data_IF_791301322477
#
_entry.id   IF_791301322477
#
_cell.length_a   1.000
_cell.length_b   1.000
_cell.length_c   1.000
_cell.angle_alpha   90.00
_cell.angle_beta   90.00
_cell.angle_gamma   90.00
#
_symmetry.space_group_name_H-M   'P 1'
#
loop_
_entity.id
_entity.type
_entity.pdbx_description
1 polymer ?
#
# COMPACT_ATOMS: atom_id res chain seq x y z
N UNK A 1 19.34 38.94 -2.94
CA UNK A 1 18.91 37.23 -2.93
C UNK A 1 18.85 37.38 -4.44
N UNK A 2 19.44 36.78 -5.56
CA UNK A 2 19.95 37.11 -6.63
C UNK A 2 18.96 35.87 -7.69
N UNK A 3 19.29 36.25 -9.06
CA UNK A 3 19.13 35.85 -10.13
C UNK A 3 19.33 33.98 -10.48
N UNK A 4 20.78 34.15 -9.43
CA UNK A 4 20.89 32.61 -9.63
C UNK A 4 20.11 31.66 -8.73
N UNK A 5 19.32 32.21 -7.43
CA UNK A 5 18.12 31.68 -6.71
C UNK A 5 17.10 31.28 -7.48
N UNK A 6 17.09 32.48 -8.26
CA UNK A 6 15.32 31.99 -8.61
C UNK A 6 15.47 30.79 -10.13
N UNK A 7 16.61 30.93 -10.72
CA UNK A 7 17.01 30.06 -11.85
C UNK A 7 16.86 28.64 -11.46
N UNK A 8 17.16 28.23 -9.89
CA UNK A 8 17.39 27.04 -9.23
C UNK A 8 15.84 26.88 -8.71
N UNK A 9 14.90 27.71 -8.56
CA UNK A 9 13.64 27.23 -8.09
C UNK A 9 13.23 27.04 -9.25
N UNK A 10 13.27 27.76 -10.34
CA UNK A 10 12.62 27.59 -11.70
C UNK A 10 12.85 25.85 -12.06
N UNK A 11 14.25 25.56 -12.14
CA UNK A 11 14.37 24.25 -12.73
C UNK A 11 14.11 23.42 -11.72
N UNK A 12 13.98 23.37 -9.98
CA UNK A 12 13.01 22.26 -9.64
C UNK A 12 11.76 22.52 -10.00
N UNK A 13 10.97 23.77 -10.03
CA UNK A 13 9.53 23.70 -10.23
C UNK A 13 9.44 22.66 -11.17
N UNK A 14 9.74 22.95 -12.39
CA UNK A 14 9.71 22.00 -14.30
C UNK A 14 10.19 20.45 -13.85
N UNK A 15 10.93 20.42 -12.95
CA UNK A 15 11.46 19.12 -12.14
C UNK A 15 10.06 18.35 -11.95
N UNK A 16 9.42 19.10 -11.02
CA UNK A 16 8.42 18.82 -10.41
C UNK A 16 6.76 18.54 -10.80
N UNK A 17 6.76 19.26 -11.96
CA UNK A 17 5.90 19.72 -13.32
C UNK A 17 6.28 17.96 -13.78
N UNK A 18 7.28 18.22 -14.31
CA UNK A 18 7.28 17.26 -15.52
C UNK A 18 7.28 15.77 -14.85
N UNK A 19 7.64 15.49 -13.52
CA UNK A 19 7.47 13.93 -13.05
C UNK A 19 5.95 13.98 -12.75
N UNK A 20 4.94 14.95 -12.34
CA UNK A 20 3.74 14.91 -12.03
C UNK A 20 3.28 14.24 -13.14
N UNK A 21 3.49 15.14 -14.33
CA UNK A 21 2.70 15.32 -15.84
C UNK A 21 3.24 13.72 -16.63
N UNK A 22 4.65 13.51 -16.36
CA UNK A 22 4.73 12.16 -16.57
C UNK A 22 3.76 10.62 -15.59
N UNK A 23 4.09 10.87 -14.90
CA UNK A 23 3.18 10.08 -13.72
C UNK A 23 1.29 9.89 -13.86
N UNK A 24 0.83 11.26 -14.06
CA UNK A 24 -0.84 11.37 -14.96
C UNK A 24 -0.74 10.80 -16.09
N UNK A 25 0.33 10.91 -16.66
CA UNK A 25 -0.11 10.49 -18.11
C UNK A 25 0.29 8.99 -18.52
N UNK A 26 1.26 7.99 -17.56
CA UNK A 26 1.28 6.78 -17.24
C UNK A 26 -0.05 6.01 -16.35
N UNK A 27 -0.47 7.05 -15.23
CA UNK A 27 -1.53 6.72 -14.70
C UNK A 27 -2.86 6.60 -15.53
N UNK A 28 -2.95 7.33 -16.33
CA UNK A 28 -4.36 7.72 -17.27
C UNK A 28 -3.92 6.33 -18.52
N UNK A 29 -2.37 5.87 -18.82
CA UNK A 29 -2.86 5.02 -19.85
C UNK A 29 -2.82 3.65 -19.28
N UNK A 30 -2.20 3.59 -17.98
CA UNK A 30 -2.16 2.32 -17.23
C UNK A 30 -3.91 2.09 -16.88
N UNK A 31 -4.74 2.68 -16.36
CA UNK A 31 -5.95 2.82 -16.17
C UNK A 31 -6.92 2.47 -17.69
N UNK A 32 -6.73 3.06 -18.53
CA UNK A 32 -6.67 2.32 -20.17
C UNK A 32 -6.67 1.03 -20.53
N UNK A 33 -5.47 0.38 -20.62
CA UNK A 33 -4.70 -0.53 -20.28
C UNK A 33 -5.92 -1.80 -19.11
N UNK A 34 -5.99 -1.32 -18.62
CA UNK A 34 -6.63 -2.18 -17.60
C UNK A 34 -8.14 -2.42 -17.31
N UNK A 35 -8.48 -1.23 -18.19
CA UNK A 35 -10.10 -1.52 -18.53
C UNK A 35 -10.28 -2.01 -19.90
N UNK A 36 -9.16 -2.41 -20.72
CA UNK A 36 -9.38 -2.67 -22.14
C UNK A 36 -9.05 -4.05 -21.92
N UNK A 37 -8.01 -4.58 -21.59
CA UNK A 37 -7.22 -6.32 -21.08
C UNK A 37 -7.80 -6.62 -20.52
N UNK A 38 -8.59 -7.99 -21.35
CA UNK A 38 -8.55 -8.82 -20.07
C UNK A 38 -9.37 -10.35 -20.75
N UNK A 39 -9.82 -11.45 -20.62
CA UNK A 39 -10.70 -12.63 -21.05
C UNK A 39 -11.22 -12.49 -22.35
N UNK A 40 -12.02 -11.57 -21.89
CA UNK A 40 -13.10 -10.81 -23.43
C UNK A 40 -12.72 -9.55 -23.68
N UNK A 41 -12.10 -9.73 -24.88
CA UNK A 41 -12.10 -8.48 -25.89
C UNK A 41 -13.15 -7.60 -26.07
N UNK A 42 -13.36 -6.08 -25.24
CA UNK A 42 -14.11 -5.23 -25.67
C UNK A 42 -13.01 -3.68 -26.40
N UNK A 43 -13.67 -3.74 -27.42
CA UNK A 43 -13.14 -2.53 -28.42
C UNK A 43 -13.12 -1.22 -27.44
N UNK A 44 -11.90 -0.51 -27.39
CA UNK A 44 -11.79 1.07 -27.11
C UNK A 44 -13.22 1.68 -27.50
N UNK A 45 -13.77 2.15 -28.73
CA UNK A 45 -14.80 2.81 -28.88
C UNK A 45 -16.09 2.11 -28.47
N UNK A 46 -16.28 0.56 -28.01
CA UNK A 46 -16.90 0.34 -27.17
C UNK A 46 -16.80 0.38 -25.14
N UNK A 47 -15.69 0.67 -24.89
CA UNK A 47 -15.23 0.92 -23.55
C UNK A 47 -15.97 2.82 -23.54
N UNK A 48 -15.67 3.74 -24.20
CA UNK A 48 -15.85 4.95 -24.12
C UNK A 48 -17.55 5.14 -23.90
N UNK A 49 -17.99 4.26 -25.08
CA UNK A 49 -19.68 3.94 -25.32
C UNK A 49 -20.61 3.56 -23.80
N UNK A 50 -19.82 2.25 -23.09
CA UNK A 50 -20.08 1.83 -22.53
C UNK A 50 -19.94 2.81 -20.67
N UNK A 51 -18.90 3.48 -20.48
CA UNK A 51 -18.40 4.61 -19.73
C UNK A 51 -19.32 6.08 -19.79
N UNK A 52 -19.42 6.21 -21.19
CA UNK A 52 -19.53 8.03 -20.98
C UNK A 52 -21.87 7.28 -21.37
N UNK A 53 -22.14 6.81 -21.88
CA UNK A 53 -23.50 6.42 -22.32
C UNK A 53 -24.33 5.44 -22.19
N UNK A 54 -23.74 4.53 -21.30
CA UNK A 54 -23.93 3.54 -20.60
C UNK A 54 -24.39 2.61 -21.54
N UNK A 55 -24.47 2.77 -23.22
CA UNK A 55 -24.85 1.86 -24.56
C UNK A 55 -23.90 0.22 -24.32
N UNK A 56 -24.21 -0.49 -24.65
CA UNK A 56 -23.26 -2.12 -24.59
C UNK A 56 -24.84 -3.00 -24.34
N UNK A 57 -23.81 -4.16 -24.67
CA UNK A 57 -24.74 -5.48 -24.37
C UNK A 57 -24.34 -5.32 -22.77
N UNK A 58 -25.59 -6.40 -22.19
CA UNK A 58 -25.46 -6.45 -20.60
C UNK A 58 -24.28 -6.65 -20.14
N UNK A 59 -23.73 -8.16 -20.85
CA UNK A 59 -22.84 -8.67 -20.68
C UNK A 59 -21.18 -7.67 -20.27
N UNK A 60 -21.21 -7.09 -21.69
CA UNK A 60 -20.20 -5.67 -21.45
C UNK A 60 -19.98 -4.78 -20.13
N UNK A 61 -21.49 -4.64 -20.43
CA UNK A 61 -21.70 -3.37 -19.28
C UNK A 61 -21.36 -4.04 -17.79
N UNK A 62 -21.79 -5.11 -17.44
CA UNK A 62 -21.23 -5.62 -16.08
C UNK A 62 -20.25 -6.22 -15.91
N UNK A 63 -19.06 -6.52 -16.97
CA UNK A 63 -17.87 -6.79 -16.91
C UNK A 63 -17.13 -5.37 -17.02
N UNK A 64 -17.24 -4.02 -17.11
CA UNK A 64 -16.84 -3.36 -17.50
C UNK A 64 -17.00 -2.52 -15.94
N UNK A 65 -18.22 -2.36 -15.72
CA UNK A 65 -18.83 -1.89 -14.13
C UNK A 65 -18.36 -2.43 -12.94
N UNK A 66 -18.70 -4.12 -13.27
CA UNK A 66 -18.92 -4.57 -11.81
C UNK A 66 -17.55 -5.07 -11.64
N UNK A 67 -16.34 -5.83 -12.98
CA UNK A 67 -15.55 -6.18 -12.30
C UNK A 67 -14.19 -5.42 -12.43
N UNK A 68 -13.94 -4.84 -14.18
CA UNK A 68 -12.61 -4.06 -14.43
C UNK A 68 -12.98 -3.06 -13.47
N UNK A 69 -13.82 -2.07 -13.13
CA UNK A 69 -13.65 -0.60 -12.71
C UNK A 69 -13.41 -1.01 -11.46
N UNK A 70 -14.10 -1.82 -10.63
CA UNK A 70 -13.85 -2.06 -9.05
C UNK A 70 -12.62 -2.20 -9.32
N UNK A 71 -11.74 -3.09 -9.76
CA UNK A 71 -10.58 -4.07 -9.81
C UNK A 71 -9.65 -2.97 -9.65
N UNK A 72 -9.42 -2.35 -10.87
CA UNK A 72 -8.50 -0.99 -11.51
C UNK A 72 -8.46 0.27 -10.35
N UNK A 73 -9.63 0.76 -9.40
CA UNK A 73 -9.90 1.69 -8.36
C UNK A 73 -9.09 1.05 -7.50
N UNK A 74 -9.15 -0.20 -6.41
CA UNK A 74 -9.29 -0.77 -5.87
C UNK A 74 -7.33 -1.07 -5.92
N UNK A 75 -6.99 -1.02 -6.80
CA UNK A 75 -5.51 -1.46 -6.78
C UNK A 75 -5.14 -0.19 -6.88
N UNK A 76 -5.62 0.93 -7.81
CA UNK A 76 -5.01 2.30 -7.77
C UNK A 76 -5.20 2.85 -6.09
N UNK A 77 -6.05 2.79 -5.84
CA UNK A 77 -6.61 3.42 -3.76
C UNK A 77 -5.38 2.52 -2.62
N UNK A 78 -4.97 1.25 -3.08
CA UNK A 78 -4.66 0.34 -2.19
C UNK A 78 -2.94 0.45 -2.56
N UNK A 79 -2.48 0.72 -3.72
CA UNK A 79 -1.27 0.84 -4.19
C UNK A 79 -1.07 1.92 -3.53
N UNK A 80 -1.74 2.91 -3.59
CA UNK A 80 -1.28 4.54 -3.03
C UNK A 80 -1.31 4.85 -1.57
N UNK A 81 -2.26 3.98 -0.92
CA UNK A 81 -1.84 4.05 0.59
C UNK A 81 -0.94 3.08 0.85
N UNK A 82 -0.92 1.75 0.65
CA UNK A 82 0.67 0.99 0.57
C UNK A 82 1.99 1.72 0.56
N UNK A 83 1.98 2.70 -0.32
CA UNK A 83 3.11 3.33 -0.61
C UNK A 83 3.43 4.77 0.46
N UNK A 84 2.04 4.95 0.40
CA UNK A 84 2.21 6.31 1.53
C UNK A 84 2.24 5.67 2.87
N UNK A 85 1.98 4.48 3.65
CA UNK A 85 2.18 3.90 4.54
C UNK A 85 3.83 3.37 4.23
N UNK A 86 4.45 3.20 3.53
CA UNK A 86 5.73 2.88 3.59
C UNK A 86 6.80 3.79 3.49
N UNK A 87 6.19 5.32 3.18
CA UNK A 87 6.91 7.16 3.11
C UNK A 87 6.52 7.38 4.74
N UNK A 88 5.46 6.89 5.21
CA UNK A 88 5.12 7.17 6.92
C UNK A 88 6.40 6.52 7.47
N UNK A 89 6.57 5.41 7.59
CA UNK A 89 7.14 4.50 8.06
C UNK A 89 8.33 5.01 7.96
N UNK A 90 9.43 4.90 6.94
CA UNK A 90 10.86 5.26 6.58
C UNK A 90 10.87 6.64 7.06
N UNK A 91 10.20 7.49 7.35
CA UNK A 91 10.77 8.58 7.97
C UNK A 91 10.30 8.42 9.83
N UNK A 92 9.41 7.73 10.00
CA UNK A 92 9.20 7.45 11.62
C UNK A 92 10.84 6.53 11.88
N UNK A 93 11.29 5.16 10.92
CA UNK A 93 12.75 4.99 11.29
C UNK A 93 13.78 5.45 11.39
N UNK A 94 13.82 6.47 10.32
CA UNK A 94 14.32 7.24 9.65
C UNK A 94 15.47 6.43 8.83
N UNK A 95 14.82 5.01 8.28
CA UNK A 95 15.15 4.49 7.93
C UNK A 95 14.93 4.06 6.00
N UNK A 96 15.36 4.00 5.13
CA UNK A 96 14.54 4.28 3.75
C UNK A 96 14.37 2.31 3.41
N UNK A 97 14.69 1.39 4.21
CA UNK A 97 14.43 -0.12 3.84
C UNK A 97 13.14 -0.34 5.21
N UNK A 98 12.78 0.62 5.61
CA UNK A 98 11.25 0.51 6.73
C UNK A 98 9.83 0.22 5.97
N UNK A 99 9.28 -0.62 6.61
CA UNK A 99 7.95 -0.81 5.30
C UNK A 99 6.91 -1.53 6.43
N UNK A 100 5.53 -1.45 6.08
CA UNK A 100 4.41 -2.59 6.94
C UNK A 100 4.45 -3.48 7.37
N UNK A 101 5.22 -4.53 6.55
CA UNK A 101 5.23 -5.83 6.68
C UNK A 101 6.46 -5.85 7.56
N UNK A 102 7.70 -5.44 8.27
CA UNK A 102 8.71 -5.24 9.35
C UNK A 102 7.92 -4.90 9.94
N UNK A 103 6.54 -4.54 10.39
CA UNK A 103 5.91 -4.34 11.87
C UNK A 103 5.18 -5.31 12.11
N UNK A 104 5.11 -6.65 12.10
CA UNK A 104 4.03 -7.53 11.89
C UNK A 104 2.78 -7.82 11.55
N UNK A 105 2.26 -6.15 10.82
CA UNK A 105 1.28 -5.90 10.78
C UNK A 105 0.24 -6.87 9.69
N UNK A 106 0.79 -7.28 8.64
CA UNK A 106 0.31 -8.51 7.94
C UNK A 106 0.03 -9.85 8.27
N UNK A 107 1.29 -10.10 9.62
CA UNK A 107 1.12 -11.52 10.28
C UNK A 107 -0.27 -11.31 11.20
N UNK A 108 -0.08 -10.19 11.32
CA UNK A 108 -1.50 -9.98 12.61
C UNK A 108 -2.87 -10.02 11.99
N UNK A 109 -3.11 -9.37 10.56
CA UNK A 109 -4.00 -9.72 9.87
C UNK A 109 -4.03 -10.93 9.43
N UNK A 110 -2.63 -12.05 8.98
CA UNK A 110 -2.89 -13.44 8.51
C UNK A 110 -3.37 -14.36 10.16
N UNK A 111 -2.55 -13.92 11.08
CA UNK A 111 -3.41 -14.45 12.30
C UNK A 111 -5.01 -14.89 12.87
N UNK A 112 -5.58 -13.32 12.81
CA UNK A 112 -6.88 -13.28 12.95
C UNK A 112 -7.83 -13.55 11.66
N UNK A 113 -6.96 -13.86 10.18
CA UNK A 113 -8.02 -14.37 8.89
C UNK A 113 -7.95 -16.16 8.97
N UNK A 114 -6.88 -16.34 9.61
CA UNK A 114 -6.59 -17.92 10.22
C UNK A 114 -7.41 -18.58 11.19
N UNK A 115 -7.70 -17.33 11.82
CA UNK A 115 -8.36 -17.93 13.68
C UNK A 115 -9.92 -17.74 12.68
N UNK A 116 -10.56 -16.94 12.15
CA UNK A 116 -11.65 -16.54 11.62
C UNK A 116 -11.71 -18.16 10.25
N UNK A 117 -10.85 -18.33 9.55
CA UNK A 117 -11.05 -19.46 8.45
C UNK A 117 -11.61 -20.58 9.27
N UNK A 118 -10.48 -21.03 10.38
CA UNK A 118 -10.73 -22.32 10.94
C UNK A 118 -11.12 -22.73 12.27
N UNK A 119 -11.72 -21.62 12.90
CA UNK A 119 -12.27 -21.88 13.70
C UNK A 119 -13.55 -21.38 13.93
N UNK A 120 -14.19 -20.08 13.14
CA UNK A 120 -15.27 -19.63 13.56
C UNK A 120 -16.60 -20.07 12.46
N UNK A 121 -15.65 -20.51 11.40
CA UNK A 121 -16.28 -21.27 9.76
C UNK A 121 -16.61 -22.64 9.88
N UNK A 122 -16.04 -23.34 10.94
CA UNK A 122 -16.69 -24.90 11.45
C UNK A 122 -17.95 -24.58 11.87
N UNK A 123 -18.03 -23.39 12.26
CA UNK A 123 -19.65 -23.62 13.08
C UNK A 123 -20.63 -22.59 12.26
N UNK A 124 -20.00 -22.36 11.08
CA UNK A 124 -21.20 -20.71 10.34
C UNK A 124 -20.70 -21.52 8.41
N UNK A 125 -21.72 -21.82 7.80
CA UNK A 125 -21.66 -22.47 6.23
C UNK A 125 -21.35 -21.63 5.16
N UNK A 126 -21.51 -20.03 5.32
CA UNK A 126 -20.77 -18.84 4.60
C UNK A 126 -20.16 -18.41 5.20
N UNK A 127 -18.99 -18.32 4.54
CA UNK A 127 -17.86 -17.23 4.71
C UNK A 127 -17.57 -16.36 3.71
N UNK A 128 -18.71 -15.00 4.30
CA UNK A 128 -18.76 -13.57 4.05
C UNK A 128 -17.29 -12.99 4.11
N UNK A 129 -16.90 -12.78 2.62
CA UNK A 129 -15.33 -11.78 2.22
C UNK A 129 -15.61 -10.27 3.79
N UNK A 130 -16.56 -10.06 3.49
CA UNK A 130 -16.58 -9.10 4.88
C UNK A 130 -16.26 -9.85 6.59
N UNK A 131 -16.09 -10.94 6.82
CA UNK A 131 -15.82 -11.17 7.80
C UNK A 131 -14.69 -11.40 7.87
N UNK A 132 -13.72 -11.74 6.86
CA UNK A 132 -11.92 -12.08 6.36
C UNK A 132 -11.68 -10.15 6.36
N UNK A 133 -12.22 -9.30 5.97
CA UNK A 133 -11.73 -8.17 5.72
C UNK A 133 -12.32 -7.91 7.07
N UNK A 134 -12.74 -7.89 8.10
CA UNK A 134 -13.04 -7.71 9.58
C UNK A 134 -11.78 -8.31 9.95
N UNK A 135 -12.21 -9.36 10.14
CA UNK A 135 -10.67 -9.96 10.91
C UNK A 135 -9.23 -10.06 10.49
N UNK A 136 -8.98 -9.51 9.68
CA UNK A 136 -7.78 -8.95 8.58
C UNK A 136 -7.30 -7.66 9.49
N UNK A 137 -8.90 -6.81 9.20
CA UNK A 137 -8.52 -5.51 10.00
C UNK A 137 -8.11 -5.24 11.70
N UNK A 138 -8.82 -6.19 12.26
CA UNK A 138 -8.58 -6.33 14.06
C UNK A 138 -7.21 -7.07 13.95
N UNK A 139 -6.95 -7.71 13.03
CA UNK A 139 -5.43 -8.59 13.83
C UNK A 139 -3.99 -7.41 13.38
N UNK A 140 -4.65 -6.51 11.64
CA UNK A 140 -3.58 -5.59 12.01
C UNK A 140 -3.81 -4.65 12.63
N UNK A 141 -4.76 -4.27 13.50
CA UNK A 141 -5.08 -3.14 14.88
C UNK A 141 -4.49 -3.93 15.77
N UNK A 142 -4.33 -4.72 16.08
CA UNK A 142 -3.90 -5.79 17.96
C UNK A 142 -2.59 -5.45 17.50
N UNK A 143 -1.44 -6.01 16.55
CA UNK A 143 -0.13 -5.93 15.98
C UNK A 143 0.19 -4.25 16.36
N UNK A 144 -0.61 -3.49 15.55
CA UNK A 144 -0.32 -1.81 15.58
C UNK A 144 -0.64 -1.62 17.11
N UNK A 145 -1.24 -1.83 18.14
CA UNK A 145 -1.88 -1.58 19.34
C UNK A 145 -0.17 -1.80 20.35
N UNK A 146 0.26 -3.40 20.27
CA UNK A 146 1.65 -4.18 20.41
C UNK A 146 2.20 -3.03 20.29
N UNK A 147 2.52 -2.76 18.84
CA UNK A 147 4.16 -1.75 18.45
C UNK A 147 3.71 -0.62 19.18
N UNK A 148 2.75 0.09 19.24
CA UNK A 148 2.53 1.45 20.18
C UNK A 148 2.70 1.11 21.68
N UNK A 149 2.16 0.48 22.15
CA UNK A 149 3.02 -0.08 23.84
C UNK A 149 4.67 -0.34 24.08
N UNK A 150 5.23 -0.80 22.66
CA UNK A 150 6.67 -0.84 22.68
C UNK A 150 7.06 0.75 22.65
N UNK A 151 6.66 1.55 21.73
CA UNK A 151 6.49 2.45 21.38
C UNK A 151 7.31 3.37 23.11
N UNK A 152 6.10 3.20 23.60
CA UNK A 152 6.09 4.24 24.64
C UNK A 152 7.56 3.60 25.47
N UNK A 153 8.03 2.35 25.90
CA UNK A 153 9.18 2.17 26.83
C UNK A 153 10.36 2.14 25.73
N UNK A 154 10.53 1.85 24.70
CA UNK A 154 11.74 1.74 23.68
C UNK A 154 12.16 3.24 22.94
N UNK A 155 13.16 3.84 23.34
CA UNK A 155 13.47 4.69 22.54
C UNK A 155 13.89 4.53 21.34
N UNK A 156 14.72 3.66 21.46
CA UNK A 156 15.81 3.44 20.18
C UNK A 156 14.98 2.86 19.17
N UNK A 157 15.01 3.18 17.85
CA UNK A 157 14.19 2.93 16.61
C UNK A 157 14.65 1.35 16.13
N UNK A 158 16.07 1.54 16.14
CA UNK A 158 15.98 0.09 15.73
C UNK A 158 15.64 -1.23 16.81
N UNK A 159 15.89 -1.20 17.97
CA UNK A 159 14.97 -1.58 18.84
C UNK A 159 13.58 -1.98 18.49
N UNK A 160 13.31 -1.21 18.29
CA UNK A 160 11.39 -0.82 17.91
C UNK A 160 11.35 -1.80 16.95
N UNK A 161 12.20 -1.68 15.77
CA UNK A 161 11.81 -1.99 14.49
C UNK A 161 12.17 -4.16 14.83
N UNK A 162 13.19 -4.44 15.44
CA UNK A 162 13.33 -5.99 16.06
C UNK A 162 11.89 -5.93 16.87
N UNK A 163 11.67 -5.15 17.98
CA UNK A 163 10.08 -5.61 18.56
C UNK A 163 9.27 -5.61 17.71
N UNK A 164 8.88 -5.11 16.32
CA UNK A 164 7.53 -5.39 15.50
C UNK A 164 8.22 -6.68 14.77
N UNK A 165 9.21 -7.25 14.42
CA UNK A 165 9.59 -8.93 13.53
C UNK A 165 8.97 -9.29 14.75
N UNK A 166 9.55 -9.51 15.96
CA UNK A 166 9.21 -10.14 17.13
C UNK A 166 7.86 -10.50 17.09
N UNK A 167 6.78 -9.44 17.13
CA UNK A 167 5.72 -9.40 16.83
C UNK A 167 4.78 -10.48 15.36
N UNK A 168 5.55 -10.14 14.73
CA UNK A 168 5.61 -10.48 13.13
C UNK A 168 5.47 -12.19 13.71
N UNK A 169 6.40 -13.15 14.67
CA UNK A 169 6.93 -14.07 14.71
C UNK A 169 5.96 -14.48 15.55
N UNK A 170 5.63 -14.34 16.47
CA UNK A 170 4.06 -14.55 17.64
C UNK A 170 3.10 -14.71 16.94
N UNK A 171 2.51 -13.73 16.23
CA UNK A 171 1.68 -13.79 15.07
C UNK A 171 1.59 -15.11 13.54
N UNK A 172 2.34 -15.27 13.55
CA UNK A 172 3.20 -16.01 12.72
C UNK A 172 3.10 -17.97 13.27
N UNK A 173 3.23 -17.91 14.78
CA UNK A 173 3.44 -18.82 15.57
C UNK A 173 2.09 -19.56 15.82
N UNK A 174 1.11 -18.45 16.28
CA UNK A 174 0.00 -18.78 17.10
C UNK A 174 -0.80 -19.28 15.06
N UNK A 175 -0.72 -18.57 14.28
CA UNK A 175 -0.85 -18.91 12.80
C UNK A 175 -0.91 -20.69 12.70
N UNK A 176 0.48 -20.57 12.48
CA UNK A 176 0.65 -21.79 12.19
C UNK A 176 0.44 -23.55 13.06
N UNK A 177 0.24 -22.96 14.27
CA UNK A 177 -0.60 -23.58 15.48
C UNK A 177 -2.13 -23.84 14.96
N UNK A 178 -3.25 -22.42 14.57
CA UNK A 178 -4.02 -22.55 14.34
C UNK A 178 -4.06 -23.80 13.09
N UNK A 179 -3.39 -23.35 11.80
CA UNK A 179 -3.46 -24.23 10.84
C UNK A 179 -2.78 -26.05 11.49
N UNK A 180 -2.62 -25.89 12.56
CA UNK A 180 -2.56 -27.67 12.65
C UNK A 180 -3.46 -28.72 12.42
N UNK A 181 -4.48 -27.69 13.06
CA UNK A 181 -6.19 -28.00 12.78
C UNK A 181 -7.02 -28.48 11.93
N UNK A 182 -6.33 -27.30 10.78
CA UNK A 182 -7.43 -26.93 9.99
C UNK A 182 -7.05 -28.14 8.40
N UNK A 183 -8.52 -27.62 8.05
CA UNK A 183 -8.82 -29.31 6.79
C UNK A 183 -7.95 -28.44 5.78
N UNK A 184 -7.44 -29.10 4.65
CA UNK A 184 -6.74 -29.03 3.52
C UNK A 184 -7.10 -27.59 2.80
N UNK A 185 -8.86 -27.64 2.66
CA UNK A 185 -9.07 -26.56 2.19
C UNK A 185 -8.76 -25.25 2.60
N UNK A 186 -8.96 -25.07 3.96
CA UNK A 186 -8.99 -24.19 4.68
C UNK A 186 -6.99 -23.62 4.47
N UNK A 187 -6.27 -24.70 4.35
CA UNK A 187 -4.66 -24.22 4.44
C UNK A 187 -4.60 -23.28 2.95
N UNK A 188 -5.19 -24.20 1.79
CA UNK A 188 -5.60 -23.45 0.50
C UNK A 188 -5.73 -22.34 0.80
N UNK A 189 -6.99 -22.16 0.95
CA UNK A 189 -7.76 -20.95 1.34
C UNK A 189 -6.93 -19.71 1.96
N UNK A 190 -6.50 -20.20 2.96
CA UNK A 190 -5.48 -19.21 3.64
C UNK A 190 -4.53 -19.04 2.60
N UNK A 191 -3.78 -19.07 2.11
CA UNK A 191 -2.82 -19.12 1.38
C UNK A 191 -2.79 -18.38 0.29
N UNK A 192 -4.20 -18.74 -0.36
CA UNK A 192 -4.41 -18.32 -1.45
C UNK A 192 -4.94 -16.36 -1.09
N UNK A 193 -5.32 -16.06 0.34
CA UNK A 193 -5.48 -15.09 0.34
C UNK A 193 -4.41 -14.49 1.18
N UNK A 194 -3.44 -14.78 2.08
CA UNK A 194 -1.85 -14.09 2.03
C UNK A 194 -1.09 -14.29 0.79
N UNK A 195 -1.15 -14.33 -0.44
CA UNK A 195 -0.87 -13.91 -1.83
C UNK A 195 -1.10 -12.69 -1.97
N UNK A 196 -2.46 -12.19 -1.27
CA UNK A 196 -2.95 -10.86 -1.97
C UNK A 196 -3.47 -11.16 -3.61
N UNK A 197 -4.53 -10.75 -3.79
CA UNK A 197 -5.36 -10.28 -5.07
C UNK A 197 -6.25 -9.01 -4.66
N UNK A 198 -6.31 -8.52 -6.02
CA UNK A 198 -7.65 -7.70 -6.42
C UNK A 198 -8.48 -8.23 -7.10
N UNK A 199 -8.48 -9.40 -7.12
CA UNK A 199 -9.94 -9.93 -8.09
C UNK A 199 -11.19 -9.96 -6.68
N UNK A 200 -12.27 -10.28 -7.51
CA UNK A 200 -13.64 -10.07 -6.69
C UNK A 200 -13.83 -8.82 -5.93
N UNK A 201 -13.38 -7.51 -6.02
CA UNK A 201 -13.55 -6.03 -5.81
C UNK A 201 -14.50 -5.80 -6.36
N UNK A 202 -15.32 -5.21 -5.08
CA UNK A 202 -17.36 -4.57 -5.82
C UNK A 202 -16.73 -3.09 -5.42
N UNK A 203 -17.90 -2.55 -5.37
CA UNK A 203 -17.72 -1.27 -4.86
C UNK A 203 -18.35 -0.64 -4.13
N UNK A 204 -19.17 -1.72 -3.25
CA UNK A 204 -19.00 -1.61 -1.98
C UNK A 204 -17.60 -1.68 -1.06
N UNK A 205 -16.75 -2.05 -1.62
CA UNK A 205 -15.15 -2.60 -1.17
C UNK A 205 -14.30 -1.04 -1.26
N UNK A 206 -14.99 -0.60 -3.12
CA UNK A 206 -14.33 0.69 -3.35
C UNK A 206 -14.50 2.13 -2.59
N UNK A 207 -15.77 2.22 -2.04
CA UNK A 207 -16.29 3.07 -1.66
C UNK A 207 -15.60 3.17 0.09
N UNK A 208 -15.60 1.73 0.79
CA UNK A 208 -14.98 1.80 2.07
C UNK A 208 -13.53 2.18 2.47
N UNK A 209 -12.91 1.66 0.91
CA UNK A 209 -11.46 1.68 0.75
C UNK A 209 -11.29 3.13 0.49
N UNK A 210 -11.62 3.59 -0.52
CA UNK A 210 -11.79 5.23 -0.60
C UNK A 210 -11.77 6.20 0.55
N UNK A 211 -12.82 6.11 1.16
CA UNK A 211 -13.13 6.66 2.34
C UNK A 211 -12.36 6.52 3.13
N UNK A 212 -11.97 5.77 3.47
CA UNK A 212 -10.71 5.38 4.83
C UNK A 212 -9.39 5.89 4.00
N UNK A 213 -9.39 5.66 3.29
CA UNK A 213 -7.70 6.06 2.33
C UNK A 213 -7.62 7.63 2.43
N UNK A 214 -9.01 8.21 1.74
CA UNK A 214 -9.10 9.36 1.58
C UNK A 214 -8.69 10.24 2.55
N UNK A 215 -9.75 10.35 4.18
CA UNK A 215 -9.33 10.81 5.27
C UNK A 215 -7.88 10.44 5.92
N UNK A 216 -7.67 9.37 5.94
CA UNK A 216 -6.00 9.14 6.13
C UNK A 216 -5.15 9.76 5.51
N UNK A 217 -5.18 9.93 4.27
CA UNK A 217 -4.33 10.74 3.02
C UNK A 217 -4.48 12.32 3.78
N UNK A 218 -5.45 13.05 4.04
CA UNK A 218 -5.66 14.33 4.19
C UNK A 218 -5.64 14.63 5.53
N UNK A 219 -5.34 13.31 6.63
CA UNK A 219 -4.38 13.68 7.28
C UNK A 219 -2.85 13.48 7.39
N UNK A 220 -2.18 12.73 7.10
CA UNK A 220 -1.11 12.53 6.16
C UNK A 220 -0.60 13.38 5.80
N UNK A 221 -1.50 14.17 5.03
CA UNK A 221 -1.20 15.84 3.95
C UNK A 221 -0.24 16.78 4.96
N UNK A 222 -1.54 16.51 6.14
CA UNK A 222 -1.23 17.57 7.52
C UNK A 222 -0.39 17.79 8.35
N UNK A 223 0.28 16.41 8.58
CA UNK A 223 1.79 16.24 8.73
C UNK A 223 2.77 16.90 8.21
N UNK A 224 2.51 16.90 6.63
CA UNK A 224 3.51 17.03 5.86
C UNK A 224 5.06 18.20 6.32
N UNK A 225 4.12 19.64 7.57
CA UNK A 225 5.17 20.39 7.87
C UNK A 225 5.82 19.65 8.73
N UNK A 226 5.24 19.09 10.19
CA UNK A 226 6.08 18.29 10.82
C UNK A 226 7.01 17.25 10.53
N UNK A 227 6.51 16.94 9.37
CA UNK A 227 7.17 15.51 8.72
C UNK A 227 8.94 16.26 8.29
N UNK A 228 8.47 17.52 7.30
CA UNK A 228 9.49 18.19 6.92
C UNK A 228 10.51 18.79 7.87
N UNK A 229 10.02 18.96 9.45
CA UNK A 229 10.81 19.55 10.59
C UNK A 229 11.46 18.01 10.83
N UNK A 230 11.34 16.87 11.06
CA UNK A 230 11.55 15.91 11.72
C UNK A 230 12.40 15.27 10.87
N UNK A 231 12.71 15.38 9.60
CA UNK A 231 13.76 14.79 8.72
C UNK A 231 14.72 15.56 8.48
N UNK A 232 14.60 16.96 9.42
CA UNK A 232 16.04 17.74 9.56
C UNK A 232 16.61 17.48 11.08
N UNK A 233 15.97 16.60 11.58
CA UNK A 233 16.41 16.02 13.10
C UNK A 233 15.21 16.11 13.84
N UNK A 234 15.34 15.20 15.14
CA UNK A 234 14.46 15.22 16.75
C UNK A 234 14.38 16.70 17.10
N UNK A 235 15.55 17.35 17.58
CA UNK A 235 16.05 18.61 17.69
C UNK A 235 15.49 19.74 17.39
N UNK A 236 15.42 19.48 16.15
CA UNK A 236 14.87 21.15 15.31
C UNK A 236 13.62 20.72 15.15
N UNK A 237 12.55 19.71 15.03
CA UNK A 237 11.27 19.62 15.25
C UNK A 237 10.82 20.07 16.05
N UNK A 238 11.71 19.73 17.70
CA UNK A 238 10.88 20.36 18.61
C UNK A 238 11.08 21.35 18.82
N UNK A 239 12.12 21.98 18.15
CA UNK A 239 12.04 23.56 18.77
C UNK A 239 11.34 24.23 17.73
N UNK A 240 10.73 23.85 16.77
CA UNK A 240 10.25 24.14 16.11
C UNK A 240 8.54 23.99 16.82
N UNK A 241 8.37 23.98 17.59
CA UNK A 241 7.12 23.40 18.45
C UNK A 241 6.30 22.17 18.29
N UNK A 242 6.96 21.22 17.16
CA UNK A 242 6.55 19.55 16.58
C UNK A 242 6.41 18.38 18.40
N UNK A 243 5.17 18.79 19.21
CA UNK A 243 5.12 17.45 19.90
C UNK A 243 5.59 16.21 19.39
N UNK A 244 6.79 15.69 19.67
CA UNK A 244 7.33 14.75 18.83
C UNK A 244 7.36 13.34 19.22
N UNK A 245 6.18 13.15 20.55
CA UNK A 245 5.39 12.07 20.96
C UNK A 245 4.51 11.98 20.35
N UNK A 246 3.52 12.76 20.47
CA UNK A 246 2.13 13.00 19.59
C UNK A 246 2.20 12.54 18.05
N UNK A 247 3.57 13.27 17.21
CA UNK A 247 3.90 12.77 16.09
C UNK A 247 4.05 11.65 15.66
N UNK A 248 5.12 11.24 16.58
CA UNK A 248 5.58 9.57 16.23
C UNK A 248 4.43 8.81 16.34
N UNK A 249 3.28 8.84 17.67
CA UNK A 249 2.43 8.06 17.50
C UNK A 249 1.16 8.04 16.41
N UNK A 250 0.99 9.16 15.69
CA UNK A 250 0.38 9.70 14.31
C UNK A 250 0.91 9.54 13.16
N UNK A 251 2.45 9.38 13.29
CA UNK A 251 2.85 8.36 12.05
C UNK A 251 2.99 7.07 12.15
N UNK A 252 2.70 6.26 12.86
CA UNK A 252 2.52 4.84 12.89
C UNK A 252 1.26 4.94 12.66
N UNK A 253 -0.21 5.03 13.26
CA UNK A 253 -1.55 5.37 13.06
C UNK A 253 -1.49 5.45 12.09
N UNK A 254 -1.46 6.36 11.40
CA UNK A 254 -1.27 6.77 9.99
C UNK A 254 -1.16 5.78 8.92
N UNK A 255 0.15 5.37 8.68
CA UNK A 255 0.88 4.00 8.07
C UNK A 255 0.30 3.18 8.50
N UNK A 256 -0.24 2.81 9.62
CA UNK A 256 -0.83 1.33 10.16
C UNK A 256 -2.38 1.17 9.88
N UNK A 257 -3.23 2.93 9.41
CA UNK A 257 -4.65 2.74 8.92
C UNK A 257 -4.49 2.33 7.70
N UNK A 258 -3.29 2.95 6.54
CA UNK A 258 -3.54 2.48 5.46
C UNK A 258 -2.46 1.16 5.13
N UNK A 259 -2.01 0.60 5.61
CA UNK A 259 -1.61 -0.93 5.53
C UNK A 259 -2.74 -1.86 6.22
N UNK A 260 -3.55 -1.67 7.31
CA UNK A 260 -4.50 -2.51 7.46
C UNK A 260 -5.32 -2.70 6.82
N UNK A 261 -6.27 -1.48 6.23
CA UNK A 261 -6.83 -1.01 4.84
C UNK A 261 -6.25 -2.10 3.70
N UNK A 262 -5.25 -2.00 3.41
CA UNK A 262 -4.48 -2.90 2.15
C UNK A 262 -4.81 -3.93 2.30
N UNK A 263 -4.10 -4.79 3.60
CA UNK A 263 -3.95 -6.08 4.03
C UNK A 263 -5.67 -6.50 3.86
N UNK A 264 -6.65 -5.95 4.52
CA UNK A 264 -7.76 -6.53 4.92
C UNK A 264 -8.25 -6.89 3.42
N UNK A 265 -8.32 -5.85 2.22
CA UNK A 265 -8.89 -5.62 1.29
C UNK A 265 -8.60 -6.78 0.36
N UNK A 266 -7.49 -6.62 0.51
CA UNK A 266 -6.55 -7.42 -0.94
C UNK A 266 -5.14 -8.29 -0.65
N UNK A 267 -4.88 -8.57 1.05
CA UNK A 267 -4.15 -9.23 1.32
C UNK A 267 -2.99 -8.49 1.76
N UNK A 268 -2.30 -9.38 2.07
CA UNK A 268 -0.40 -8.85 2.49
C UNK A 268 -0.05 -8.67 1.12
N UNK A 269 0.55 -7.49 0.60
CA UNK A 269 1.37 -7.03 -0.96
C UNK A 269 2.61 -6.76 -0.32
N UNK A 270 3.79 -6.83 -1.04
CA UNK A 270 5.08 -7.08 -0.74
C UNK A 270 5.42 -5.48 -1.66
N UNK A 271 6.87 -5.13 -0.76
CA UNK A 271 7.75 -4.10 -1.31
C UNK A 271 7.27 -2.84 -2.16
N UNK A 272 5.96 -2.69 -2.35
CA UNK A 272 5.74 -1.33 -2.32
C UNK A 272 5.72 -0.20 -1.65
N UNK A 273 5.66 -0.27 -0.69
CA UNK A 273 5.94 0.53 0.59
C UNK A 273 7.11 0.98 0.80
N UNK A 274 8.51 0.19 -0.25
CA UNK A 274 9.53 0.18 0.58
C UNK A 274 10.14 0.55 -1.03
N UNK A 275 9.50 0.03 -2.44
CA UNK A 275 10.41 0.73 -3.40
C UNK A 275 9.63 1.95 -3.88
N UNK A 276 8.59 2.23 -3.91
CA UNK A 276 7.77 3.65 -4.35
C UNK A 276 8.50 4.88 -3.65
N UNK A 277 8.19 5.00 -2.26
CA UNK A 277 8.70 5.77 -2.23
C UNK A 277 10.52 6.21 -2.71
N UNK A 278 11.09 5.48 -2.74
CA UNK A 278 12.57 6.09 -2.55
C UNK A 278 12.08 6.28 -4.33
N UNK A 279 11.79 5.41 -4.98
CA UNK A 279 11.69 5.95 -6.80
C UNK A 279 11.10 7.39 -6.68
N UNK A 280 10.04 8.19 -6.37
CA UNK A 280 9.28 8.92 -6.21
C UNK A 280 10.18 10.00 -5.51
N UNK A 281 11.41 9.63 -5.02
CA UNK A 281 12.18 10.64 -3.79
C UNK A 281 13.22 11.03 -4.97
N UNK A 282 13.89 9.76 -5.46
CA UNK A 282 14.78 9.46 -6.85
C UNK A 282 14.16 10.90 -7.48
N UNK A 283 13.45 10.52 -8.22
CA UNK A 283 12.77 11.06 -9.74
C UNK A 283 12.72 12.67 -9.12
N UNK A 284 11.87 12.51 -8.35
CA UNK A 284 11.85 14.23 -7.95
C UNK A 284 13.02 15.83 -7.47
N UNK A 285 14.22 14.22 -6.89
CA UNK A 285 15.08 15.01 -6.36
C UNK A 285 15.08 15.68 -5.09
N UNK A 286 13.81 15.52 -4.60
CA UNK A 286 13.92 16.21 -3.30
C UNK A 286 13.12 15.23 -2.12
N UNK A 287 12.95 15.30 -0.55
CA UNK A 287 12.68 14.82 -0.09
C UNK A 287 11.38 15.49 0.94
N UNK A 288 10.69 16.75 0.43
CA UNK A 288 10.25 17.67 0.82
C UNK A 288 8.69 16.66 0.70
N UNK A 289 8.08 16.82 1.92
CA UNK A 289 6.72 16.13 1.94
C UNK A 289 5.32 16.52 1.22
N UNK A 290 5.15 17.62 0.95
CA UNK A 290 4.64 18.67 0.37
C UNK A 290 4.46 18.11 -1.28
N UNK A 291 5.46 18.14 -1.41
CA UNK A 291 5.43 17.31 -3.00
C UNK A 291 5.56 15.45 -2.90
N UNK A 292 6.47 15.33 -2.15
CA UNK A 292 6.50 13.75 -2.41
C UNK A 292 5.19 12.69 -1.92
N UNK A 293 4.69 13.18 -0.61
CA UNK A 293 3.04 12.75 -0.38
C UNK A 293 2.57 12.48 -1.73
N UNK A 294 1.87 13.48 -2.05
CA UNK A 294 1.20 13.18 -3.56
C UNK A 294 1.28 12.53 -4.81
N UNK A 295 2.56 12.87 -4.95
CA UNK A 295 3.63 11.96 -5.85
C UNK A 295 3.68 10.42 -5.67
N UNK A 296 3.88 10.29 -4.41
CA UNK A 296 4.38 9.13 -3.71
C UNK A 296 3.05 7.80 -3.94
N UNK A 297 1.31 8.38 -3.76
CA UNK A 297 0.08 8.07 -3.33
C UNK A 297 0.23 7.43 -5.37
N UNK A 298 0.38 8.85 -6.09
CA UNK A 298 0.31 8.45 -7.44
C UNK A 298 1.40 7.58 -8.04
N UNK A 299 2.25 7.46 -7.56
CA UNK A 299 3.52 6.37 -7.90
C UNK A 299 3.11 4.68 -7.37
N UNK A 300 2.46 4.51 -6.14
CA UNK A 300 1.99 3.70 -5.51
C UNK A 300 0.87 3.08 -6.58
N UNK A 301 -0.13 4.20 -6.43
CA UNK A 301 -1.06 3.77 -7.64
C UNK A 301 -0.81 2.92 -8.59
N UNK A 302 0.11 3.80 -9.87
CA UNK A 302 0.64 3.26 -11.06
C UNK A 302 1.04 2.00 -10.73
N UNK A 303 2.08 1.63 -9.74
CA UNK A 303 2.68 0.63 -9.66
C UNK A 303 1.97 -0.94 -9.46
N UNK A 304 1.17 -0.46 -8.30
CA UNK A 304 0.04 -1.29 -8.22
C UNK A 304 -0.66 -1.47 -9.69
N UNK A 305 -0.94 -1.18 -10.20
CA UNK A 305 -2.34 -1.53 -11.04
C UNK A 305 -1.37 -1.86 -12.17
N UNK A 306 -0.15 -1.46 -12.40
CA UNK A 306 1.11 -2.18 -13.90
C UNK A 306 1.41 -3.25 -12.75
N UNK A 307 1.35 -4.10 -12.14
CA UNK A 307 1.88 -5.08 -10.96
C UNK A 307 0.11 -6.13 -11.90
N UNK A 308 -0.75 -5.47 -11.17
CA UNK A 308 -2.34 -6.14 -11.12
C UNK A 308 -2.45 -6.33 -12.97
N UNK A 309 -1.86 -5.72 -13.99
CA UNK A 309 -1.89 -6.02 -15.15
C UNK A 309 -1.16 -7.31 -15.91
N UNK A 310 -0.02 -6.84 -15.65
CA UNK A 310 1.04 -7.55 -15.88
C UNK A 310 0.59 -9.27 -14.78
N UNK A 311 -0.40 -9.00 -13.72
CA UNK A 311 -0.22 -10.29 -12.79
C UNK A 311 -1.69 -11.34 -13.53
N UNK A 312 -2.77 -10.18 -14.38
CA UNK A 312 -3.48 -11.15 -15.15
C UNK A 312 -3.26 -11.50 -16.58
N UNK A 313 -2.06 -10.53 -17.23
CA UNK A 313 -1.72 -10.98 -18.60
C UNK A 313 -1.12 -11.85 -18.89
N UNK A 314 0.46 -12.17 -17.92
CA UNK A 314 1.88 -12.79 -18.17
C UNK A 314 1.27 -14.48 -18.66
N UNK A 315 0.08 -14.70 -18.04
CA UNK A 315 0.12 -16.09 -18.31
C UNK A 315 -1.51 -16.70 -18.11
N UNK A 316 -1.90 -15.87 -18.59
CA UNK A 316 -3.51 -16.01 -19.15
C UNK A 316 -3.80 -17.33 -20.14
N UNK A 317 -4.51 -18.22 -19.43
CA UNK A 317 -5.89 -17.19 -18.21
C UNK A 317 -5.48 -17.48 -16.80
N UNK A 318 -4.37 -17.90 -16.69
CA UNK A 318 -4.20 -18.19 -14.72
C UNK A 318 -3.34 -16.63 -14.45
N UNK A 319 -4.09 -16.60 -13.39
CA UNK A 319 -3.48 -15.13 -12.74
C UNK A 319 -2.71 -15.68 -12.35
N UNK A 320 -1.48 -14.58 -12.07
CA UNK A 320 -0.61 -14.65 -11.00
C UNK A 320 -1.35 -14.33 -9.92
N UNK A 321 -0.64 -14.04 -8.65
CA UNK A 321 -0.50 -13.51 -7.56
C UNK A 321 0.12 -12.08 -7.61
N UNK A 322 -0.83 -11.40 -6.58
CA UNK A 322 -0.09 -9.40 -6.75
C UNK A 322 1.14 -9.40 -6.36
N UNK A 323 1.41 -10.23 -5.02
CA UNK A 323 2.81 -10.27 -4.17
C UNK A 323 3.92 -10.54 -5.18
N UNK A 324 3.69 -11.86 -5.88
CA UNK A 324 5.06 -12.64 -6.90
C UNK A 324 5.46 -11.20 -7.63
N UNK A 325 4.32 -10.86 -8.10
CA UNK A 325 4.66 -9.61 -9.71
C UNK A 325 5.21 -8.54 -8.70
N UNK A 326 4.77 -7.81 -7.87
CA UNK A 326 5.49 -6.47 -6.99
C UNK A 326 6.40 -6.87 -6.52
N UNK A 327 7.15 -8.60 -6.03
CA UNK A 327 8.16 -8.88 -5.06
C UNK A 327 9.44 -8.71 -6.79
N UNK A 328 8.96 -9.39 -7.94
CA UNK A 328 9.77 -9.40 -8.98
C UNK A 328 10.68 -7.96 -9.24
N UNK A 329 9.30 -7.44 -9.10
CA UNK A 329 9.95 -5.83 -9.66
C UNK A 329 10.36 -4.87 -8.73
N UNK A 330 10.35 -5.21 -6.84
CA UNK A 330 10.11 -4.31 -6.39
C UNK A 330 11.89 -4.74 -5.22
N UNK A 331 11.48 -5.95 -5.53
CA UNK A 331 13.18 -6.40 -4.89
C UNK A 331 14.52 -5.53 -5.39
N UNK A 332 14.66 -6.22 -6.71
CA UNK A 332 15.59 -5.61 -7.42
C UNK A 332 15.75 -4.06 -7.14
N UNK A 333 14.80 -2.96 -6.96
CA UNK A 333 14.70 -1.57 -7.06
C UNK A 333 15.31 -1.14 -5.58
N UNK A 334 14.90 -2.53 -4.62
CA UNK A 334 15.14 -2.47 -2.79
C UNK A 334 16.54 -2.08 -2.94
N UNK A 335 17.03 -3.54 -3.55
CA UNK A 335 18.78 -4.34 -3.77
C UNK A 335 19.34 -2.66 -4.63
N UNK A 336 19.21 -2.60 -5.85
CA UNK A 336 19.70 -0.87 -6.09
C UNK A 336 19.94 0.07 -5.17
N UNK A 337 18.81 0.30 -4.35
CA UNK A 337 19.05 1.03 -3.97
C UNK A 337 19.68 1.32 -2.44
N UNK A 338 20.10 0.01 -1.81
CA UNK A 338 20.81 -0.26 -0.98
C UNK A 338 22.42 -0.06 -1.56
N UNK A 339 22.87 -0.70 -2.41
CA UNK A 339 23.92 -0.61 -3.30
C UNK A 339 24.27 0.82 -2.89
N UNK A 340 23.64 1.87 -3.90
CA UNK A 340 23.65 3.35 -4.35
C UNK A 340 24.16 4.21 -2.91
N UNK A 341 22.93 3.10 -1.85
CA UNK A 341 23.29 4.49 -0.46
C UNK A 341 24.56 4.11 0.05
N UNK A 342 25.28 3.29 -0.11
CA UNK A 342 26.29 3.08 0.13
C UNK A 342 27.55 3.95 -0.19
N UNK A 343 27.40 4.43 -1.69
CA UNK A 343 28.62 5.26 -2.23
C UNK A 343 28.49 6.69 -2.01
N UNK A 344 27.54 6.32 -1.04
CA UNK A 344 27.04 8.51 -0.89
C UNK A 344 27.69 8.63 1.07
N UNK A 345 28.11 7.42 1.30
CA UNK A 345 28.85 7.90 2.58
C UNK A 345 30.42 7.45 2.28
#
# INVERSE_FOLDING_TARGET
>A
MGQAGMKNNWKRNTRYMGVFAVLAAVFCMIVVLNINTGNVQISVPEILRILFLKKGTQVQMNIIWKIRLPRVLMAGILGGALALSGFLLQTFFSNPIAGPYVLGISSGAKMMVALAMIIFLKYYTLVSSYILIIAAFIGSMLSIGFILLLARKIRNMATLLVGGIMIGYICSAVTDFVVTFAEDSDIVNLHGWSQGSFSGMSWSNVKVAALMVGITLILAFFLSKPIGAYQLGEMYAQSMGVNIRVFRVLLILLSSVFSACVTAFAGPISFVGIAVPYLIKHLLGTAKPLVVIPATFLGGAVFCMGCDLIARMAFAPLELNISTVTSIFGAPIVIFMMIKGRKGK
#
